data_IF_908549460813
#
_entry.id   IF_908549460813
#
_cell.length_a   1.000
_cell.length_b   1.000
_cell.length_c   1.000
_cell.angle_alpha   90.00
_cell.angle_beta   90.00
_cell.angle_gamma   90.00
#
_symmetry.space_group_name_H-M   'P 1'
#
loop_
_entity.id
_entity.type
_entity.pdbx_description
1 polymer ?
#
# COMPACT_ATOMS: atom_id res chain seq x y z
N UNK A 1 -7.09 2.68 6.76
CA UNK A 1 -6.26 2.67 5.81
C UNK A 1 -4.65 2.96 6.54
N UNK A 2 -3.78 2.45 5.84
CA UNK A 2 -2.11 2.67 5.86
C UNK A 2 -1.42 2.76 4.66
N UNK A 3 0.15 3.35 5.10
CA UNK A 3 0.72 3.80 4.13
C UNK A 3 1.45 2.60 3.23
N UNK A 4 0.84 1.15 3.73
CA UNK A 4 1.54 0.49 2.54
C UNK A 4 1.13 0.24 1.10
N UNK A 5 3.07 -0.68 0.95
CA UNK A 5 2.39 -0.38 -0.68
C UNK A 5 2.23 -2.41 -1.21
N UNK A 6 1.07 -2.07 -1.11
CA UNK A 6 0.34 -3.30 -1.69
C UNK A 6 -1.26 -2.96 -1.80
N UNK A 7 -1.58 -3.98 -2.51
CA UNK A 7 -3.35 -3.97 -3.14
C UNK A 7 -3.91 -4.41 -2.76
N UNK A 8 -5.28 -4.18 -2.41
CA UNK A 8 -6.68 -5.13 -1.95
C UNK A 8 -7.65 -4.91 -3.30
N UNK A 9 -7.67 -5.51 -3.91
CA UNK A 9 -8.91 -6.36 -4.87
C UNK A 9 -9.90 -7.15 -4.08
N UNK A 10 -11.11 -6.64 -4.93
CA UNK A 10 -12.45 -7.49 -4.59
C UNK A 10 -12.53 -8.08 -6.33
N UNK A 11 -12.76 -9.50 -5.91
CA UNK A 11 -13.32 -10.36 -6.76
C UNK A 11 -14.84 -10.68 -6.72
N UNK A 12 -15.12 -10.07 -7.45
CA UNK A 12 -16.60 -10.03 -7.31
C UNK A 12 -17.65 -10.98 -7.42
N UNK A 13 -17.03 -11.87 -8.51
CA UNK A 13 -17.42 -13.61 -8.73
C UNK A 13 -17.19 -14.25 -7.82
N UNK A 14 -16.20 -14.25 -7.12
CA UNK A 14 -15.87 -14.99 -5.51
C UNK A 14 -16.79 -14.74 -4.77
N UNK A 15 -16.65 -13.61 -4.51
CA UNK A 15 -17.49 -12.06 -3.30
C UNK A 15 -16.12 -12.51 -1.92
N UNK A 16 -14.66 -12.30 -2.94
CA UNK A 16 -13.56 -12.57 -2.13
C UNK A 16 -12.58 -11.28 -2.02
N UNK A 17 -11.80 -10.95 -0.88
CA UNK A 17 -10.69 -10.08 -0.89
C UNK A 17 -9.40 -10.72 -1.28
N UNK A 18 -8.58 -9.63 -1.98
CA UNK A 18 -7.15 -10.42 -2.72
C UNK A 18 -6.39 -9.15 -2.01
N UNK A 19 -5.26 -9.81 -1.12
CA UNK A 19 -4.02 -8.96 -1.05
C UNK A 19 -3.11 -9.19 -2.54
N UNK A 20 -2.91 -8.32 -3.03
CA UNK A 20 -1.84 -8.31 -4.24
C UNK A 20 -0.61 -7.61 -3.89
N UNK A 21 0.71 -8.02 -4.86
CA UNK A 21 2.01 -7.06 -4.66
C UNK A 21 1.50 -5.77 -5.01
N UNK A 22 2.07 -4.57 -4.63
CA UNK A 22 2.17 -3.55 -4.80
C UNK A 22 2.78 -3.06 -6.16
N UNK A 23 2.37 -1.87 -6.71
CA UNK A 23 2.90 -1.76 -8.06
C UNK A 23 4.52 -1.12 -8.15
N UNK A 24 5.25 -0.94 -7.45
CA UNK A 24 6.60 -0.60 -7.16
C UNK A 24 7.29 -1.89 -6.49
N UNK A 25 7.57 -3.03 -7.09
CA UNK A 25 8.32 -3.83 -6.39
C UNK A 25 9.35 -3.79 -5.32
N UNK A 26 10.26 -2.85 -5.51
CA UNK A 26 10.89 -2.94 -4.80
C UNK A 26 10.70 -2.09 -3.13
N UNK A 27 9.32 -1.86 -3.33
CA UNK A 27 8.75 -1.18 -1.77
C UNK A 27 7.39 -2.43 -1.67
N UNK A 28 7.29 -3.45 -2.25
CA UNK A 28 6.04 -4.36 -2.30
C UNK A 28 6.25 -4.65 -0.42
N UNK A 29 5.05 -4.65 0.24
CA UNK A 29 4.63 -4.42 1.22
C UNK A 29 3.95 -6.12 1.50
N UNK A 30 3.37 -6.76 0.27
CA UNK A 30 2.49 -8.07 0.41
C UNK A 30 2.96 -8.64 1.07
N UNK A 31 4.37 -9.12 1.14
CA UNK A 31 4.67 -10.43 2.14
C UNK A 31 4.62 -10.25 3.83
N UNK A 32 4.64 -9.10 4.05
CA UNK A 32 4.44 -8.68 5.38
C UNK A 32 3.10 -8.94 5.94
N UNK A 33 2.02 -8.64 5.19
CA UNK A 33 0.93 -8.20 5.16
C UNK A 33 0.05 -9.63 5.20
N UNK A 34 0.54 -10.79 4.60
CA UNK A 34 0.03 -12.14 4.55
C UNK A 34 -0.89 -12.79 4.85
N UNK A 35 -0.43 -12.53 6.02
CA UNK A 35 -1.56 -13.27 7.63
C UNK A 35 -2.83 -12.53 7.37
N UNK A 36 -3.06 -11.52 7.05
CA UNK A 36 -4.60 -10.89 6.44
C UNK A 36 -5.72 -11.71 6.41
N UNK A 37 -6.15 -11.58 6.88
CA UNK A 37 -7.76 -12.34 6.84
C UNK A 37 -8.18 -11.38 5.92
N UNK A 38 -9.73 -12.19 5.39
CA UNK A 38 -10.39 -11.83 4.60
C UNK A 38 -11.49 -10.49 4.90
N UNK A 39 -11.87 -10.90 6.19
CA UNK A 39 -12.25 -9.42 6.99
C UNK A 39 -11.19 -8.19 7.18
N UNK A 40 -10.25 -8.48 7.68
CA UNK A 40 -9.18 -7.58 7.64
C UNK A 40 -9.18 -6.40 6.07
N UNK A 41 -9.14 -7.28 5.32
CA UNK A 41 -8.88 -6.74 3.80
C UNK A 41 -10.19 -6.25 3.19
N UNK A 42 -11.28 -6.61 3.82
CA UNK A 42 -12.36 -6.10 3.55
C UNK A 42 -12.42 -4.69 4.43
N UNK A 43 -11.78 -4.47 5.34
CA UNK A 43 -11.86 -3.01 5.78
C UNK A 43 -10.85 -2.14 5.82
N UNK A 44 -10.02 -2.95 4.76
CA UNK A 44 -8.16 -2.15 5.10
C UNK A 44 -8.13 -1.12 3.56
N UNK A 45 -7.99 0.08 3.33
CA UNK A 45 -7.09 0.65 2.41
C UNK A 45 -5.17 0.67 2.33
N UNK A 46 -5.31 0.22 1.57
CA UNK A 46 -3.39 0.82 1.13
C UNK A 46 -3.73 2.02 -0.51
N UNK A 47 -3.82 3.03 0.01
CA UNK A 47 -3.72 3.98 -0.93
C UNK A 47 -2.45 4.39 -1.74
N UNK A 48 -1.46 4.00 -1.33
CA UNK A 48 -0.12 3.85 -1.30
C UNK A 48 0.07 2.72 -2.53
N UNK A 49 -0.92 1.61 -2.58
CA UNK A 49 -0.74 0.78 -3.56
C UNK A 49 0.09 0.75 -4.82
N UNK A 50 -0.88 1.50 -5.30
CA UNK A 50 -0.85 1.90 -7.25
C UNK A 50 0.49 2.77 -7.26
N UNK A 51 0.99 3.10 -6.39
CA UNK A 51 2.01 4.33 -6.80
C UNK A 51 3.44 3.57 -6.71
N UNK A 52 4.66 4.00 -7.13
CA UNK A 52 5.71 3.83 -7.18
C UNK A 52 6.32 5.06 -5.78
N UNK A 53 7.65 4.51 -5.39
CA UNK A 53 7.56 5.64 -3.95
C UNK A 53 8.50 6.83 -4.48
N UNK A 54 8.94 7.08 -5.90
CA UNK A 54 9.13 8.48 -6.45
C UNK A 54 7.97 9.38 -6.49
N UNK A 55 6.55 8.52 -6.72
CA UNK A 55 5.59 8.91 -6.99
C UNK A 55 4.95 9.51 -6.04
N UNK A 56 4.99 9.26 -4.73
CA UNK A 56 4.72 9.43 -3.26
C UNK A 56 5.25 10.93 -3.00
N UNK A 57 6.58 10.59 -3.55
CA UNK A 57 7.21 11.75 -3.09
C UNK A 57 6.92 12.72 -3.86
N UNK A 58 6.68 12.70 -4.61
CA UNK A 58 6.33 13.70 -5.56
C UNK A 58 5.17 14.48 -5.24
N UNK A 59 3.68 13.45 -5.43
CA UNK A 59 3.11 13.76 -4.28
C UNK A 59 2.85 14.71 -3.60
N UNK A 60 4.10 14.19 -2.81
CA UNK A 60 3.96 15.11 -0.94
C UNK A 60 4.75 16.45 -1.44
N UNK A 61 5.49 16.49 -2.05
CA UNK A 61 6.18 17.73 -2.49
C UNK A 61 5.07 18.60 -2.62
N UNK A 62 4.04 18.44 -4.10
CA UNK A 62 3.04 18.96 -4.72
C UNK A 62 2.22 19.42 -3.83
N UNK A 63 1.79 18.70 -2.65
CA UNK A 63 1.19 18.83 -1.39
C UNK A 63 1.19 19.68 -0.45
N UNK A 64 3.20 19.63 -0.71
CA UNK A 64 3.45 20.65 0.41
C UNK A 64 3.85 19.96 2.10
N UNK A 65 3.92 18.79 1.97
CA UNK A 65 3.52 18.23 3.10
C UNK A 65 5.15 17.90 3.60
N UNK A 66 5.27 18.64 5.12
CA UNK A 66 6.89 18.01 5.74
C UNK A 66 7.37 17.18 5.39
N UNK A 67 6.73 16.21 5.34
CA UNK A 67 7.09 14.45 5.58
C UNK A 67 7.54 14.33 3.61
N UNK A 68 7.91 15.14 2.99
CA UNK A 68 7.98 14.75 1.49
C UNK A 68 9.48 14.53 1.95
N UNK A 69 10.76 14.33 2.14
CA UNK A 69 11.70 14.24 2.35
C UNK A 69 12.08 13.48 3.98
N UNK A 70 11.53 12.85 4.14
CA UNK A 70 11.58 12.45 5.60
C UNK A 70 12.19 10.90 5.46
N UNK A 71 13.13 11.03 5.79
CA UNK A 71 13.58 9.35 5.81
C UNK A 71 12.81 7.91 6.02
N UNK A 72 12.61 7.21 5.40
CA UNK A 72 12.22 5.83 6.04
C UNK A 72 11.90 5.46 6.63
N UNK A 73 11.08 4.96 7.39
CA UNK A 73 10.82 4.16 8.32
C UNK A 73 11.33 2.55 7.87
N UNK A 74 12.32 1.77 8.46
CA UNK A 74 12.50 0.18 8.00
C UNK A 74 11.54 -0.60 9.08
N UNK A 75 10.92 -1.38 8.87
CA UNK A 75 10.25 -2.59 9.52
C UNK A 75 11.45 -3.51 9.50
N UNK A 76 11.11 -3.98 10.99
CA UNK A 76 12.31 -4.90 11.58
C UNK A 76 11.73 -6.70 11.35
#
# INVERSE_FOLDING_TARGET
ATGHYARIVKNDAANQWMLLTGADDRKDQSYALYQMDEFQLGHTLFPLGEYTKPETRKLARQAELPVAEKAESQEI
#
